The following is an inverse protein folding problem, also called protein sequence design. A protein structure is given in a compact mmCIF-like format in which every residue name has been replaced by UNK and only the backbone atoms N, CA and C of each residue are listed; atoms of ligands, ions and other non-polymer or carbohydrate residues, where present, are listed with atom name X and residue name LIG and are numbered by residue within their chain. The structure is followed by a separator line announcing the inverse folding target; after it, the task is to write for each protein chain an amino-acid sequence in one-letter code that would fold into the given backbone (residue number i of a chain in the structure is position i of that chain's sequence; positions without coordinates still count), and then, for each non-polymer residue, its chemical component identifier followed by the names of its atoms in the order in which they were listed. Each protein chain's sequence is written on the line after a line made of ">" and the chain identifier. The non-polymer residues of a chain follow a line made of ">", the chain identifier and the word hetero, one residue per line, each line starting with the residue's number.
data_IF_357100604866
#
_entry.id   IF_357100604866
#
_cell.length_a   1.000
_cell.length_b   1.000
_cell.length_c   1.000
_cell.angle_alpha   90.00
_cell.angle_beta   90.00
_cell.angle_gamma   90.00
#
_symmetry.space_group_name_H-M   'P 1'
#
loop_
_entity.id
_entity.type
_entity.pdbx_description
1 polymer ?
#
# COMPACT_ATOMS: atom_id res chain seq x y z
N UNK A 1 25.03 -6.57 -13.58
CA UNK A 1 23.69 -5.51 -13.53
C UNK A 1 22.88 -6.21 -12.90
N UNK A 2 22.36 -7.39 -12.07
CA UNK A 2 21.41 -7.77 -11.99
C UNK A 2 20.64 -7.79 -10.60
N UNK A 3 21.81 -7.18 -9.62
CA UNK A 3 21.60 -6.42 -8.26
C UNK A 3 20.90 -5.08 -8.33
N UNK A 4 20.67 -4.49 -8.86
CA UNK A 4 19.76 -2.95 -8.89
C UNK A 4 18.45 -2.95 -9.00
N UNK A 5 18.19 -4.36 -9.69
CA UNK A 5 16.46 -4.64 -10.45
C UNK A 5 15.98 -5.36 -8.97
N UNK A 6 16.54 -6.41 -8.41
CA UNK A 6 16.40 -7.24 -6.99
C UNK A 6 16.35 -5.97 -6.13
N UNK A 7 17.01 -5.30 -5.68
CA UNK A 7 16.92 -4.29 -4.66
C UNK A 7 15.46 -3.14 -5.34
N UNK A 8 15.39 -2.78 -6.21
CA UNK A 8 14.61 -1.99 -6.03
C UNK A 8 12.69 -2.61 -6.18
N UNK A 9 12.53 -3.81 -6.49
CA UNK A 9 11.69 -5.01 -6.01
C UNK A 9 11.66 -5.18 -4.56
N UNK A 10 12.70 -5.40 -3.91
CA UNK A 10 12.46 -5.70 -2.65
C UNK A 10 12.30 -4.10 -1.72
N UNK A 11 12.48 -3.02 -2.10
CA UNK A 11 12.66 -1.53 -1.44
C UNK A 11 10.77 -1.49 -1.95
N UNK A 12 10.13 -1.64 -2.92
CA UNK A 12 8.99 -1.10 -3.06
C UNK A 12 8.06 -2.62 -2.60
N UNK A 13 8.30 -3.53 -2.29
CA UNK A 13 7.77 -4.48 -1.44
C UNK A 13 7.48 -4.56 -0.21
N UNK A 14 8.70 -3.81 0.77
CA UNK A 14 8.87 -3.41 1.89
C UNK A 14 7.88 -2.04 2.11
N UNK A 15 8.06 -1.44 1.05
CA UNK A 15 6.65 -0.15 1.12
C UNK A 15 5.57 -0.48 0.96
N UNK A 16 5.01 -1.39 0.41
CA UNK A 16 3.98 -2.27 0.52
C UNK A 16 3.57 -2.97 1.69
N UNK A 17 4.47 -3.21 2.16
CA UNK A 17 4.09 -3.86 3.58
C UNK A 17 3.74 -3.00 4.58
N UNK A 18 4.73 -2.26 4.89
CA UNK A 18 4.29 -0.83 5.56
C UNK A 18 3.07 0.03 5.32
N UNK A 19 2.80 -0.11 3.99
CA UNK A 19 1.52 0.24 3.45
C UNK A 19 0.47 -0.28 4.23
N UNK A 20 0.39 -1.71 4.10
CA UNK A 20 -0.26 -2.56 4.51
C UNK A 20 -1.11 -2.44 5.97
N UNK A 21 -0.06 -2.51 6.93
CA UNK A 21 0.26 -1.99 8.47
C UNK A 21 -0.69 -1.11 8.61
N UNK A 22 0.21 0.42 7.70
CA UNK A 22 -0.79 1.57 7.95
C UNK A 22 -1.79 1.15 7.61
N UNK A 23 -2.79 0.99 6.45
CA UNK A 23 -4.15 0.54 6.19
C UNK A 23 -4.57 -0.36 7.35
N UNK A 24 -4.41 -1.21 7.74
CA UNK A 24 -4.86 -1.94 8.68
C UNK A 24 -5.28 -1.09 10.13
N UNK A 25 -4.88 -0.21 10.57
CA UNK A 25 -4.86 0.53 11.67
C UNK A 25 -5.44 1.72 11.06
N UNK A 26 -5.76 2.28 9.88
CA UNK A 26 -6.81 3.25 9.62
C UNK A 26 -7.66 2.49 9.75
N UNK A 27 -8.21 1.15 9.01
CA UNK A 27 -9.23 0.20 9.42
C UNK A 27 -9.83 0.34 10.35
N UNK A 28 -9.31 -0.48 11.13
CA UNK A 28 -9.56 -0.48 12.77
C UNK A 28 -9.30 1.17 13.16
N UNK A 29 -9.40 2.13 13.04
CA UNK A 29 -10.06 3.20 13.36
C UNK A 29 -11.79 4.20 13.05
N UNK A 30 -11.83 3.41 11.39
CA UNK A 30 -12.78 3.83 11.21
C UNK A 30 -13.84 2.76 11.52
N UNK A 31 -13.24 1.91 11.78
CA UNK A 31 -14.41 0.55 12.79
C UNK A 31 -14.64 1.09 14.25
N UNK A 32 -13.92 1.45 14.90
CA UNK A 32 -13.73 1.97 16.02
C UNK A 32 -14.62 3.29 16.08
N UNK A 33 -14.56 4.20 14.96
CA UNK A 33 -15.76 5.54 14.98
C UNK A 33 -16.85 4.97 14.95
N UNK A 34 -16.96 4.29 14.01
CA UNK A 34 -18.68 3.51 13.12
C UNK A 34 -19.31 2.90 14.76
N UNK A 35 -18.28 2.39 15.61
CA UNK A 35 -18.61 1.78 16.77
C UNK A 35 -19.09 2.59 18.03
N UNK A 36 -18.44 3.89 18.39
CA UNK A 36 -18.76 4.86 18.86
C UNK A 36 -19.73 5.58 18.14
N UNK A 37 -19.89 5.40 17.22
CA UNK A 37 -21.37 6.09 16.80
C UNK A 37 -20.43 8.09 16.05
N UNK A 38 -19.27 7.82 16.10
CA UNK A 38 -18.66 9.46 15.97
C UNK A 38 -18.66 9.61 14.20
N UNK A 39 -18.32 10.46 13.67
CA UNK A 39 -18.22 10.59 12.45
C UNK A 39 -17.01 9.83 12.14
N UNK A 40 -16.66 9.40 11.18
CA UNK A 40 -15.78 8.57 10.45
C UNK A 40 -15.18 8.79 9.07
N UNK A 41 -16.16 9.86 8.14
CA UNK A 41 -15.71 10.43 7.07
C UNK A 41 -14.42 10.56 6.59
N UNK A 42 -13.84 11.49 7.60
CA UNK A 42 -12.23 11.79 7.58
C UNK A 42 -10.98 10.87 7.17
N UNK A 43 -11.79 9.33 8.42
CA UNK A 43 -10.75 8.19 8.80
C UNK A 43 -10.96 7.63 7.52
N UNK A 44 -12.51 7.23 6.45
CA UNK A 44 -12.70 6.45 5.41
C UNK A 44 -12.14 7.19 4.00
N UNK A 45 -11.89 8.47 4.42
CA UNK A 45 -11.23 9.47 2.99
C UNK A 45 -9.52 8.92 3.29
N UNK A 46 -9.13 8.98 4.44
CA UNK A 46 -7.75 8.41 4.39
C UNK A 46 -7.56 7.07 4.28
N UNK A 47 -8.20 6.30 4.60
CA UNK A 47 -8.38 4.80 3.81
C UNK A 47 -8.23 4.54 2.80
N UNK A 48 -8.94 5.27 1.85
CA UNK A 48 -9.40 5.20 0.63
C UNK A 48 -7.94 5.54 -0.09
N UNK A 49 -7.63 7.12 0.36
CA UNK A 49 -5.89 7.51 0.13
C UNK A 49 -4.95 6.28 0.04
N UNK A 50 -5.01 5.55 1.09
CA UNK A 50 -3.95 4.40 1.45
C UNK A 50 -4.22 2.91 0.54
N UNK A 51 -5.40 2.83 0.18
CA UNK A 51 -5.58 1.86 -0.66
C UNK A 51 -5.27 2.39 -2.01
N UNK A 52 -5.61 3.41 -2.62
CA UNK A 52 -5.06 4.10 -3.89
C UNK A 52 -3.42 3.70 -3.96
N UNK A 53 -2.62 4.35 -3.17
CA UNK A 53 -1.48 4.47 -3.05
C UNK A 53 -0.76 2.99 -3.18
N UNK A 54 -1.82 2.04 -2.03
CA UNK A 54 -0.95 0.37 -2.67
C UNK A 54 -1.24 -0.30 -3.48
N UNK A 55 -2.31 0.47 -4.20
CA UNK A 55 -2.77 -0.26 -5.62
C UNK A 55 -1.69 0.32 -6.74
N UNK A 56 -1.40 1.50 -7.03
CA UNK A 56 -0.27 2.39 -7.49
C UNK A 56 1.44 1.58 -7.23
N UNK A 57 1.41 1.41 -6.03
CA UNK A 57 2.70 0.22 -5.72
C UNK A 57 2.71 -0.78 -5.93
N UNK A 58 1.45 -1.93 -6.04
CA UNK A 58 1.18 -2.78 -6.64
C UNK A 58 1.62 -3.26 -8.23
N UNK A 59 0.93 -2.12 -9.09
CA UNK A 59 0.86 -1.49 -10.14
C UNK A 59 2.71 -1.61 -10.26
N UNK A 60 3.50 -1.09 -9.78
CA UNK A 60 4.73 -0.41 -10.21
C UNK A 60 5.78 -2.04 -9.94
N UNK A 61 5.28 -2.85 -8.60
CA UNK A 61 6.06 -4.43 -8.93
C UNK A 61 5.73 -4.80 -10.16
N UNK A 62 4.12 -5.15 -10.38
CA UNK A 62 3.98 -6.21 -11.21
C UNK A 62 4.69 -5.55 -12.77
N UNK A 63 4.34 -4.16 -13.06
CA UNK A 63 5.37 -3.48 -14.06
C UNK A 63 7.12 -3.91 -14.12
N UNK A 64 7.71 -4.20 -13.01
CA UNK A 64 8.99 -4.23 -12.86
C UNK A 64 9.19 -5.82 -13.15
N UNK A 65 8.33 -7.05 -12.09
CA UNK A 65 8.60 -8.33 -12.46
C UNK A 65 8.10 -8.99 -13.94
N UNK A 66 7.17 -7.84 -14.51
CA UNK A 66 6.63 -8.59 -15.73
C UNK A 66 7.65 -8.19 -17.04
N UNK A 67 8.58 -7.28 -16.76
CA UNK A 67 9.60 -7.01 -17.87
C UNK A 67 10.55 -7.71 -18.00
N UNK A 68 10.40 -8.37 -19.45
CA UNK A 68 11.29 -9.13 -19.70
C UNK A 68 12.68 -8.25 -20.28
N UNK A 69 12.88 -7.38 -20.45
CA UNK A 69 14.46 -6.18 -20.64
C UNK A 69 14.99 -6.19 -19.16
N UNK A 70 14.44 -6.75 -18.51
CA UNK A 70 15.21 -6.56 -17.24
C UNK A 70 15.40 -8.15 -16.31
N UNK A 71 15.29 -9.18 -16.80
CA UNK A 71 15.55 -10.62 -16.77
C UNK A 71 17.19 -11.20 -17.30
#
# INVERSE_FOLDING_TARGET
>A
MAGATEDRLDALNDLIEEGEQHRAEQAALVATQALCGRDAAAAEAELREIDDALTALRMRVATFAGNPRHS
#
